data_IF_991037510548
#
_entry.id   IF_991037510548
#
_cell.length_a   1.000
_cell.length_b   1.000
_cell.length_c   1.000
_cell.angle_alpha   90.00
_cell.angle_beta   90.00
_cell.angle_gamma   90.00
#
_symmetry.space_group_name_H-M   'P 1'
#
loop_
_entity.id
_entity.type
_entity.pdbx_description
1 polymer ?
#
# COMPACT_ATOMS: atom_id res chain seq x y z
N UNK A 1 -1.33 11.63 35.48
CA UNK A 1 -1.76 10.29 34.26
C UNK A 1 0.62 10.52 33.59
N UNK A 2 0.71 9.52 34.49
CA UNK A 2 2.51 9.28 33.92
C UNK A 2 2.66 8.36 32.59
N UNK A 3 3.02 9.07 31.23
CA UNK A 3 3.33 8.71 30.55
C UNK A 3 4.60 7.98 30.27
N UNK A 4 5.87 8.04 31.06
CA UNK A 4 6.54 6.81 30.93
C UNK A 4 6.88 6.39 32.35
N UNK A 5 7.33 5.33 32.55
CA UNK A 5 7.55 4.29 33.77
C UNK A 5 8.92 4.23 33.95
N UNK A 6 9.90 4.12 35.03
CA UNK A 6 10.94 3.81 35.52
C UNK A 6 10.88 2.69 35.82
N UNK A 7 11.43 1.45 35.21
CA UNK A 7 11.05 0.03 35.65
C UNK A 7 13.11 -0.74 36.41
N UNK A 8 13.57 -0.13 36.98
CA UNK A 8 14.92 -0.37 37.45
C UNK A 8 15.73 1.12 36.99
N UNK A 9 16.40 0.58 36.18
CA UNK A 9 17.32 1.61 35.35
C UNK A 9 16.87 1.57 33.87
N UNK A 10 15.87 1.44 33.59
CA UNK A 10 14.92 1.24 32.50
C UNK A 10 13.77 2.45 31.97
N UNK A 11 13.54 3.55 31.44
CA UNK A 11 12.29 3.75 30.90
C UNK A 11 11.90 2.85 30.14
N UNK A 12 10.32 3.10 29.98
CA UNK A 12 9.44 2.43 29.07
C UNK A 12 7.95 3.19 29.02
N UNK A 13 7.49 3.60 28.18
CA UNK A 13 6.08 4.09 28.06
C UNK A 13 5.18 3.45 28.96
N UNK A 14 4.02 3.89 29.65
CA UNK A 14 3.32 3.53 30.38
C UNK A 14 2.58 2.20 29.76
N UNK A 15 1.86 1.50 30.07
CA UNK A 15 0.61 0.31 29.65
C UNK A 15 -0.60 1.42 28.74
N UNK A 16 -0.76 2.34 29.73
CA UNK A 16 -2.00 3.33 29.05
C UNK A 16 -1.59 4.00 27.63
N UNK A 17 -0.38 4.52 27.45
CA UNK A 17 0.10 4.79 26.12
C UNK A 17 -0.09 3.99 25.02
N UNK A 18 -0.97 4.48 24.16
CA UNK A 18 -1.25 3.84 22.98
C UNK A 18 0.19 4.58 21.75
N UNK A 19 0.35 3.89 20.95
CA UNK A 19 1.33 4.21 19.75
C UNK A 19 0.53 3.57 19.13
N UNK A 20 -0.27 4.96 17.83
CA UNK A 20 -0.20 4.52 16.40
C UNK A 20 -0.14 3.59 15.43
N UNK A 21 1.63 3.64 15.12
CA UNK A 21 2.29 2.85 14.90
C UNK A 21 2.37 0.90 15.27
N UNK A 22 2.12 1.03 16.29
CA UNK A 22 1.65 -0.51 17.28
C UNK A 22 0.72 -1.05 16.20
N UNK A 23 -0.42 -0.23 16.13
CA UNK A 23 -2.09 -0.16 15.51
C UNK A 23 -1.55 -0.63 14.31
N UNK A 24 -1.14 -0.25 13.71
CA UNK A 24 -1.08 0.24 11.54
C UNK A 24 -0.05 -1.29 11.73
N UNK A 25 0.87 -1.42 12.32
CA UNK A 25 1.54 -2.90 12.44
C UNK A 25 1.09 -3.77 12.59
N UNK A 26 0.45 -4.06 13.34
CA UNK A 26 -0.76 -5.29 13.44
C UNK A 26 -1.54 -5.33 12.58
N UNK A 27 -2.49 -4.35 12.09
CA UNK A 27 -3.51 -4.78 11.08
C UNK A 27 -2.72 -5.02 9.66
N UNK A 28 -1.59 -3.99 9.31
CA UNK A 28 -0.83 -5.09 8.50
C UNK A 28 -0.64 -6.98 8.37
N UNK A 29 -0.25 -6.92 9.51
CA UNK A 29 0.11 -8.35 9.93
C UNK A 29 -1.14 -9.09 9.66
N UNK A 30 -2.36 -8.82 9.78
CA UNK A 30 -3.44 -9.62 9.94
C UNK A 30 -3.91 -9.83 8.67
N UNK A 31 -3.72 -8.19 8.02
CA UNK A 31 -4.17 -8.43 6.45
C UNK A 31 -3.05 -9.18 5.21
N UNK A 32 -1.92 -8.85 5.64
CA UNK A 32 -0.93 -10.42 4.99
C UNK A 32 -1.42 -11.88 5.14
N UNK A 33 -1.81 -11.58 6.60
CA UNK A 33 -1.77 -13.32 7.25
C UNK A 33 -3.20 -13.25 6.37
N UNK A 34 -3.90 -12.75 5.89
CA UNK A 34 -5.68 -12.82 4.96
C UNK A 34 -6.49 -13.16 6.34
N UNK A 35 -6.25 -12.69 7.36
CA UNK A 35 -7.30 -12.64 8.65
C UNK A 35 -7.94 -11.45 9.08
N UNK A 36 -7.93 -10.29 8.10
CA UNK A 36 -8.44 -8.93 8.14
C UNK A 36 -10.18 -9.40 7.58
N UNK A 37 -10.84 -9.39 7.95
CA UNK A 37 -12.00 -9.11 7.37
C UNK A 37 -12.71 -7.94 6.63
N UNK A 38 -12.80 -8.03 5.10
CA UNK A 38 -13.12 -7.25 4.12
C UNK A 38 -14.20 -6.01 4.16
N UNK A 39 -15.28 -6.46 5.93
CA UNK A 39 -16.46 -5.52 5.89
C UNK A 39 -16.34 -4.86 7.13
N UNK A 40 -16.65 -3.34 7.24
CA UNK A 40 -17.18 -2.73 8.28
C UNK A 40 -16.22 -1.93 8.90
N UNK A 41 -15.09 -2.35 8.56
CA UNK A 41 -13.91 -1.61 9.58
C UNK A 41 -12.93 -1.21 8.60
N UNK A 42 -12.80 -1.14 7.37
CA UNK A 42 -11.41 -0.72 6.50
C UNK A 42 -11.60 0.66 6.12
N UNK A 43 -11.90 1.51 7.30
CA UNK A 43 -12.10 3.02 6.63
C UNK A 43 -11.23 4.07 7.01
N UNK A 44 -10.51 3.20 8.32
CA UNK A 44 -9.06 4.11 8.93
C UNK A 44 -8.21 2.67 8.73
N UNK A 45 -8.15 2.03 7.56
CA UNK A 45 -7.22 0.78 7.91
C UNK A 45 -6.11 1.58 6.56
N UNK A 46 -6.85 1.81 5.54
CA UNK A 46 -6.34 2.45 4.26
C UNK A 46 -5.18 4.25 4.44
N UNK A 47 -5.88 4.58 5.63
CA UNK A 47 -5.33 6.05 6.31
C UNK A 47 -4.28 5.52 6.97
N UNK A 48 -4.46 4.91 7.80
CA UNK A 48 -3.13 4.30 8.42
C UNK A 48 -1.94 3.90 8.12
N UNK A 49 -2.59 2.79 7.08
CA UNK A 49 -1.18 2.21 6.48
C UNK A 49 -0.32 3.34 5.20
N UNK A 50 -1.56 4.05 4.68
CA UNK A 50 -0.44 5.07 4.16
C UNK A 50 0.35 6.23 4.72
N UNK A 51 -0.09 6.14 6.04
CA UNK A 51 1.02 7.14 7.00
C UNK A 51 2.68 6.55 7.12
N UNK A 52 3.06 7.71 6.70
CA UNK A 52 4.82 7.24 7.16
C UNK A 52 5.66 7.34 8.55
N UNK A 53 6.11 6.58 8.56
CA UNK A 53 7.10 6.60 10.06
C UNK A 53 7.82 7.90 10.31
N UNK A 54 6.84 8.31 11.35
CA UNK A 54 8.13 9.48 11.96
C UNK A 54 8.64 10.27 10.81
N UNK A 55 7.28 11.37 9.86
CA UNK A 55 7.88 12.18 8.80
C UNK A 55 8.11 13.43 9.56
N UNK A 56 9.31 14.28 8.79
CA UNK A 56 10.06 15.05 9.10
C UNK A 56 11.44 15.16 10.44
N UNK A 57 11.99 13.75 10.79
CA UNK A 57 12.57 13.35 11.58
C UNK A 57 13.69 12.60 10.68
N UNK A 58 15.18 13.18 11.30
CA UNK A 58 16.52 12.78 9.99
C UNK A 58 17.88 11.68 10.39
N UNK A 59 17.24 10.82 11.54
CA UNK A 59 18.35 9.91 12.10
C UNK A 59 18.50 8.81 11.20
N UNK A 60 19.60 8.33 11.54
CA UNK A 60 20.25 6.96 10.58
C UNK A 60 19.28 5.73 11.09
N UNK A 61 18.81 5.29 12.49
CA UNK A 61 18.28 4.40 13.06
C UNK A 61 16.90 4.48 12.49
N UNK A 62 16.23 5.47 12.00
CA UNK A 62 15.08 6.08 11.38
C UNK A 62 15.08 5.21 9.82
N UNK A 63 16.04 5.48 9.20
CA UNK A 63 16.33 4.90 7.57
C UNK A 63 15.52 3.13 7.46
N UNK A 64 16.58 2.89 8.30
CA UNK A 64 16.26 1.12 8.18
C UNK A 64 14.94 0.73 8.45
N UNK A 65 14.05 1.15 9.14
CA UNK A 65 12.60 1.38 10.00
C UNK A 65 11.73 1.78 9.40
N UNK A 66 12.38 2.67 8.13
CA UNK A 66 10.74 3.35 7.82
C UNK A 66 11.40 2.64 6.41
N UNK A 67 12.31 1.82 6.21
CA UNK A 67 12.10 1.15 4.82
C UNK A 67 11.33 -0.54 5.36
N UNK A 68 11.71 -0.83 6.18
CA UNK A 68 10.82 -1.83 6.66
C UNK A 68 9.40 -1.75 7.00
N UNK A 69 9.07 -0.69 7.14
CA UNK A 69 8.06 -0.10 7.75
C UNK A 69 6.76 -0.24 5.94
N UNK A 70 8.04 0.54 5.23
CA UNK A 70 7.14 0.68 3.41
C UNK A 70 6.75 -0.65 3.12
N UNK A 71 7.99 -1.84 2.91
CA UNK A 71 7.87 -3.20 2.28
C UNK A 71 6.76 -3.87 3.32
N UNK A 72 6.22 -3.53 4.71
CA UNK A 72 5.30 -4.04 5.09
C UNK A 72 3.98 -3.31 4.65
N UNK A 73 4.30 -2.26 4.47
CA UNK A 73 2.26 -1.25 4.68
C UNK A 73 2.22 -1.43 3.35
N UNK A 74 3.16 -2.00 1.94
CA UNK A 74 3.03 -1.61 0.78
C UNK A 74 2.47 -2.91 0.25
N UNK A 75 2.94 -4.14 1.21
CA UNK A 75 2.10 -5.72 0.64
C UNK A 75 0.74 -5.67 1.55
N UNK A 76 0.71 -5.01 2.32
CA UNK A 76 -0.46 -5.38 3.00
C UNK A 76 -1.57 -4.04 2.00
N UNK A 77 -1.04 -3.08 1.51
CA UNK A 77 -1.91 -2.55 0.54
C UNK A 77 -2.47 -3.66 -0.45
N UNK A 78 -1.54 -3.80 -1.16
CA UNK A 78 -1.52 -4.52 -2.24
C UNK A 78 -2.90 -6.03 -2.00
N UNK A 79 -2.40 -6.59 -0.66
CA UNK A 79 -3.33 -7.65 -0.19
C UNK A 79 -4.84 -7.18 -0.14
N UNK A 80 -4.81 -6.27 0.46
CA UNK A 80 -5.85 -5.51 0.74
C UNK A 80 -7.03 -5.02 -0.57
N UNK A 81 -6.41 -4.22 -1.50
CA UNK A 81 -6.30 -3.92 -2.68
C UNK A 81 -7.16 -5.00 -3.81
N UNK A 82 -6.32 -6.47 -3.58
CA UNK A 82 -6.49 -7.51 -4.13
C UNK A 82 -7.95 -8.05 -3.60
N UNK A 83 -8.19 -7.98 -2.37
CA UNK A 83 -9.47 -8.67 -2.06
C UNK A 83 -10.36 -7.54 -2.00
N UNK A 84 -10.55 -6.01 -2.25
CA UNK A 84 -11.64 -5.30 -2.34
C UNK A 84 -11.82 -5.23 -4.15
N UNK A 85 -10.80 -5.80 -4.51
CA UNK A 85 -11.12 -6.10 -6.59
C UNK A 85 -11.71 -7.34 -6.25
N UNK A 86 -11.57 -8.50 -5.59
CA UNK A 86 -11.91 -9.62 -5.36
C UNK A 86 -13.78 -9.59 -5.12
N UNK A 87 -14.04 -8.74 -4.29
CA UNK A 87 -15.10 -8.37 -3.92
C UNK A 87 -16.31 -7.47 -4.50
N UNK A 88 -15.38 -7.16 -6.07
CA UNK A 88 -16.24 -5.71 -6.73
C UNK A 88 -16.19 -4.44 -6.14
N UNK A 89 -15.51 -4.09 -4.89
CA UNK A 89 -15.37 -3.14 -4.47
C UNK A 89 -14.65 -2.32 -5.32
N UNK A 90 -14.53 -1.31 -6.35
CA UNK A 90 -13.98 -1.28 -7.30
C UNK A 90 -13.16 0.37 -6.44
N UNK A 91 -13.95 1.34 -5.83
CA UNK A 91 -13.00 1.76 -5.21
C UNK A 91 -12.06 2.22 -4.25
N UNK A 92 -12.87 1.61 -3.14
CA UNK A 92 -11.78 0.97 -2.40
C UNK A 92 -10.47 0.60 -2.77
N UNK A 93 -11.13 -0.47 -3.86
CA UNK A 93 -9.80 -1.28 -4.63
C UNK A 93 -8.62 -0.46 -5.10
N UNK A 94 -8.99 0.80 -5.57
CA UNK A 94 -8.60 1.77 -6.49
C UNK A 94 -7.73 2.41 -5.47
N UNK A 95 -8.14 3.04 -4.75
CA UNK A 95 -7.92 3.95 -3.57
C UNK A 95 -6.67 3.29 -2.61
N UNK A 96 -7.11 1.61 -2.48
CA UNK A 96 -5.92 1.23 -1.41
C UNK A 96 -4.71 0.84 -2.68
N UNK A 97 -5.34 0.26 -3.74
CA UNK A 97 -3.82 0.03 -4.54
C UNK A 97 -3.42 1.80 -5.09
N UNK A 98 -3.61 3.00 -4.70
CA UNK A 98 -2.56 3.92 -5.47
C UNK A 98 -2.05 4.52 -4.05
N UNK A 99 -2.53 4.31 -2.88
CA UNK A 99 -1.78 4.44 -1.85
C UNK A 99 -0.79 3.26 -1.91
N UNK A 100 -0.98 2.37 -2.03
CA UNK A 100 0.46 1.56 -2.40
C UNK A 100 1.49 1.85 -3.01
N UNK A 101 1.16 2.49 -4.76
CA UNK A 101 1.61 3.22 -5.39
C UNK A 101 2.26 4.17 -5.33
N UNK A 102 1.72 5.10 -3.96
CA UNK A 102 2.27 6.60 -3.52
C UNK A 102 3.72 5.88 -2.37
N UNK A 103 3.53 4.91 -1.82
CA UNK A 103 4.68 3.81 -0.58
C UNK A 103 5.84 3.58 -1.69
N UNK A 104 5.38 2.69 -2.43
CA UNK A 104 6.38 2.32 -3.53
C UNK A 104 5.92 2.36 -5.03
N UNK A 105 6.23 3.24 -5.57
CA UNK A 105 5.75 3.53 -7.78
C UNK A 105 6.29 2.31 -8.12
N UNK A 106 7.32 1.17 -7.92
CA UNK A 106 7.52 0.36 -8.68
C UNK A 106 7.03 -0.93 -8.68
N UNK A 107 5.78 -1.32 -7.12
CA UNK A 107 4.82 -2.03 -7.58
C UNK A 107 4.25 -2.50 -8.94
N UNK A 108 4.32 -3.27 -9.81
CA UNK A 108 3.78 -3.50 -10.36
C UNK A 108 2.00 -3.98 -10.22
N UNK A 109 2.23 -5.30 -8.95
CA UNK A 109 1.21 -6.03 -8.47
C UNK A 109 -0.10 -4.23 -8.15
N UNK A 110 0.12 -3.25 -7.89
CA UNK A 110 -0.82 -2.27 -7.51
C UNK A 110 -0.92 -1.34 -8.52
N UNK A 111 0.24 -1.45 -9.41
CA UNK A 111 -0.04 -0.56 -11.18
C UNK A 111 -0.95 -1.54 -11.53
N UNK A 112 -1.38 -2.60 -11.58
CA UNK A 112 -2.05 -3.60 -12.14
C UNK A 112 -4.04 -3.14 -11.88
N UNK A 113 -3.68 -3.32 -10.44
CA UNK A 113 -4.72 -3.45 -9.66
C UNK A 113 -5.93 -2.02 -10.35
N UNK A 114 -4.92 -1.26 -10.50
CA UNK A 114 -5.27 0.19 -10.83
C UNK A 114 -5.55 0.11 -12.13
N UNK A 115 -5.40 -0.46 -12.85
CA UNK A 115 -5.62 -0.50 -14.47
C UNK A 115 -6.96 -1.55 -14.43
N UNK A 116 -6.93 -2.75 -13.84
CA UNK A 116 -7.63 -3.75 -13.85
C UNK A 116 -9.13 -2.87 -12.91
N UNK A 117 -9.38 -2.13 -12.57
CA UNK A 117 -10.34 -1.22 -11.88
C UNK A 117 -10.55 -0.51 -12.73
N UNK A 118 -9.93 0.03 -13.54
CA UNK A 118 -10.44 1.00 -14.27
C UNK A 118 -11.38 0.63 -15.65
N UNK A 119 -10.51 -1.18 -15.83
CA UNK A 119 -11.41 -1.69 -16.91
C UNK A 119 -12.84 -2.48 -16.24
N UNK A 120 -12.53 -2.68 -15.35
CA UNK A 120 -13.85 -3.23 -14.58
C UNK A 120 -15.21 -2.46 -14.50
N UNK A 121 -14.77 -0.81 -14.57
CA UNK A 121 -15.48 0.16 -14.32
C UNK A 121 -15.93 0.56 -16.01
N UNK A 122 -15.68 -0.05 -17.05
CA UNK A 122 -15.36 0.27 -18.46
C UNK A 122 -14.46 1.37 -18.93
N UNK A 123 -13.46 2.43 -17.78
CA UNK A 123 -12.79 3.16 -17.82
C UNK A 123 -11.54 3.02 -18.85
N UNK A 124 -11.71 2.64 -19.85
CA UNK A 124 -10.60 1.91 -21.07
C UNK A 124 -9.64 2.58 -21.30
N UNK A 125 -9.86 4.14 -21.66
CA UNK A 125 -8.87 5.51 -22.04
C UNK A 125 -7.95 5.54 -20.35
N UNK A 126 -8.48 5.48 -19.27
CA UNK A 126 -7.58 5.52 -18.03
C UNK A 126 -6.97 4.82 -17.68
N UNK A 127 -7.31 3.11 -17.78
CA UNK A 127 -6.31 2.11 -18.02
C UNK A 127 -5.35 2.55 -19.19
N UNK A 128 -5.51 2.34 -20.00
CA UNK A 128 -4.54 2.56 -21.24
C UNK A 128 -3.60 3.91 -20.81
N UNK A 129 -4.23 4.89 -20.12
CA UNK A 129 -3.25 6.05 -19.90
C UNK A 129 -2.50 6.18 -18.81
N UNK A 130 -2.86 5.06 -17.80
CA UNK A 130 -1.70 4.53 -16.67
C UNK A 130 -0.87 3.52 -17.21
N UNK A 131 -1.07 2.75 -17.76
CA UNK A 131 -0.02 1.70 -18.46
C UNK A 131 0.82 2.15 -19.29
N UNK A 132 0.48 3.62 -20.18
CA UNK A 132 1.74 4.50 -20.83
C UNK A 132 2.78 4.75 -19.53
N UNK A 133 1.80 5.49 -18.96
CA UNK A 133 2.36 6.27 -17.50
C UNK A 133 3.65 5.33 -17.20
N UNK A 134 2.88 4.49 -16.45
CA UNK A 134 4.03 3.48 -15.62
C UNK A 134 4.86 2.94 -16.41
N UNK A 135 4.70 2.68 -18.11
CA UNK A 135 5.57 1.54 -18.95
C UNK A 135 6.95 2.96 -19.06
N UNK A 136 6.78 4.24 -19.40
CA UNK A 136 7.79 5.37 -18.95
C UNK A 136 7.99 5.53 -17.88
N UNK A 137 7.61 5.60 -16.86
CA UNK A 137 7.99 5.59 -15.40
C UNK A 137 9.75 4.83 -15.58
N UNK A 138 9.14 3.35 -15.78
CA UNK A 138 10.15 2.05 -15.72
C UNK A 138 11.09 2.00 -16.70
N UNK A 139 10.60 3.07 -17.60
CA UNK A 139 11.61 2.79 -18.80
C UNK A 139 12.78 4.11 -18.26
N UNK A 140 12.04 4.92 -17.64
CA UNK A 140 13.40 6.31 -17.34
C UNK A 140 13.88 5.71 -16.17
N UNK A 141 13.68 5.33 -14.81
CA UNK A 141 14.11 5.11 -13.72
C UNK A 141 15.05 4.16 -14.31
N UNK A 142 14.81 2.83 -14.38
CA UNK A 142 15.31 1.34 -14.88
C UNK A 142 15.49 0.66 -16.05
N UNK A 143 15.56 1.69 -16.81
CA UNK A 143 15.35 1.02 -18.31
C UNK A 143 14.68 0.02 -18.48
N UNK A 144 14.30 -0.71 -17.72
CA UNK A 144 12.66 -1.77 -18.13
C UNK A 144 11.86 -1.46 -18.72
N UNK A 145 10.79 -2.82 -19.13
CA UNK A 145 9.46 -2.69 -19.46
C UNK A 145 9.33 -3.45 -18.20
N UNK A 146 7.44 -2.82 -18.28
CA UNK A 146 6.68 -3.63 -17.10
C UNK A 146 6.60 -5.41 -17.42
N UNK A 147 6.15 -5.62 -16.26
CA UNK A 147 5.90 -7.37 -16.10
C UNK A 147 5.21 -8.12 -17.62
N UNK A 148 5.62 -9.11 -18.17
CA UNK A 148 4.91 -9.63 -19.02
C UNK A 148 3.10 -9.64 -18.92
N UNK A 149 2.42 -10.07 -17.40
CA UNK A 149 1.16 -9.98 -17.20
C UNK A 149 0.92 -8.29 -17.25
N UNK A 150 1.56 -7.45 -17.22
CA UNK A 150 0.86 -5.92 -17.31
C UNK A 150 1.03 -5.65 -18.76
N UNK A 151 2.14 -6.35 -19.51
CA UNK A 151 2.10 -6.31 -20.58
C UNK A 151 1.14 -6.96 -21.76
N UNK A 152 0.68 -8.48 -21.08
CA UNK A 152 -0.85 -8.34 -22.04
C UNK A 152 -1.74 -8.28 -21.55
N UNK A 153 -1.83 -7.49 -20.43
CA UNK A 153 -3.12 -6.51 -20.13
C UNK A 153 -3.47 -5.66 -20.71
N UNK A 154 -2.15 -4.89 -21.41
CA UNK A 154 -1.82 -3.30 -21.96
C UNK A 154 -2.55 -4.12 -23.87
N UNK A 155 -2.12 -5.16 -23.92
CA UNK A 155 -2.24 -6.08 -25.23
C UNK A 155 -4.39 -5.70 -25.49
N UNK A 156 -4.96 -6.41 -24.91
CA UNK A 156 -5.76 -6.79 -24.56
C UNK A 156 -7.07 -5.59 -24.76
N UNK A 157 -6.18 -4.51 -23.56
CA UNK A 157 -7.35 -3.13 -23.97
C UNK A 157 -7.18 -2.43 -25.81
N UNK A 158 -6.01 -2.48 -25.98
CA UNK A 158 -5.53 -2.47 -27.35
C UNK A 158 -6.51 -3.01 -28.55
N UNK A 159 -6.85 -4.34 -28.60
CA UNK A 159 -7.88 -5.01 -29.26
C UNK A 159 -9.28 -5.02 -29.08
N UNK A 160 -9.80 -4.33 -27.95
CA UNK A 160 -11.23 -3.48 -27.87
C UNK A 160 -11.15 -1.87 -28.48
#
# INVERSE_FOLDING_TARGET
MTVVESVGQRLRLSQSVQVDFHGARESARQVIAGLYPVRGECDNLVDDLSKELLPGWSEDWQALERERWDQMRVRALESLAQQFQTERQYLPALQTALAAVSVDPFRDTAQRIVIEVHIAEGNFASALKRYKDYRAFLRRELNVAPSPQMTKLAQELMST
#
